data_IF_099517340371
#
_entry.id   IF_099517340371
#
_cell.length_a   1.000
_cell.length_b   1.000
_cell.length_c   1.000
_cell.angle_alpha   90.00
_cell.angle_beta   90.00
_cell.angle_gamma   90.00
#
_symmetry.space_group_name_H-M   'P 1'
#
loop_
_entity.id
_entity.type
_entity.pdbx_description
1 polymer ?
#
# COMPACT_ATOMS: atom_id res chain seq x y z
N UNK A 1 16.38 -20.22 4.12
CA UNK A 1 15.09 -19.31 4.60
C UNK A 1 14.69 -18.12 3.59
N UNK A 2 14.16 -18.51 2.56
CA UNK A 2 13.51 -17.50 1.95
C UNK A 2 11.83 -16.78 2.43
N UNK A 3 12.59 -16.05 3.83
CA UNK A 3 11.43 -14.40 3.76
C UNK A 3 10.68 -13.99 2.78
N UNK A 4 9.91 -14.59 2.02
CA UNK A 4 9.43 -14.09 1.10
C UNK A 4 8.17 -12.88 1.34
N UNK A 5 8.97 -11.91 1.61
CA UNK A 5 8.13 -10.83 1.82
C UNK A 5 6.77 -10.79 0.60
N UNK A 6 5.80 -10.33 0.58
CA UNK A 6 4.82 -10.80 0.02
C UNK A 6 4.36 -8.77 -0.31
N UNK A 7 4.79 -8.10 -1.00
CA UNK A 7 4.09 -6.84 -1.45
C UNK A 7 2.52 -6.58 -1.30
N UNK A 8 2.08 -6.27 -0.90
CA UNK A 8 0.57 -5.59 -0.86
C UNK A 8 0.23 -4.77 -2.63
N UNK A 9 -0.25 -5.66 -2.96
CA UNK A 9 -0.75 -4.89 -4.60
C UNK A 9 -1.66 -3.86 -5.20
N UNK A 10 -0.68 -2.68 -4.49
CA UNK A 10 -1.25 -1.31 -4.82
C UNK A 10 -1.33 -1.09 -5.85
N UNK A 11 -2.79 -0.32 -6.12
CA UNK A 11 -3.15 0.21 -7.93
C UNK A 11 -3.33 1.75 -8.29
N UNK A 12 -3.06 2.46 -9.03
CA UNK A 12 -3.44 3.98 -8.73
C UNK A 12 -4.64 4.14 -8.82
N UNK A 13 -5.21 4.81 -8.37
CA UNK A 13 -6.53 5.39 -8.09
C UNK A 13 -7.62 4.23 -6.66
N UNK A 14 -6.53 3.53 -6.36
CA UNK A 14 -7.40 2.83 -5.36
C UNK A 14 -7.20 4.23 -4.06
N UNK A 15 -8.47 3.54 -2.97
CA UNK A 15 -8.62 4.17 -2.09
C UNK A 15 -8.21 3.87 -0.61
N UNK A 16 -7.40 4.20 0.19
CA UNK A 16 -7.47 3.60 1.15
C UNK A 16 -8.29 4.20 2.62
N UNK A 17 -8.86 3.40 3.39
CA UNK A 17 -9.90 3.91 4.75
C UNK A 17 -10.59 4.86 3.86
N UNK A 18 -11.56 4.96 2.94
CA UNK A 18 -12.15 5.75 2.12
C UNK A 18 -12.14 7.91 2.18
N UNK A 19 -10.94 8.07 2.07
CA UNK A 19 -10.08 9.01 2.71
C UNK A 19 -8.74 9.17 1.43
N UNK A 20 -7.87 7.86 1.83
CA UNK A 20 -6.72 8.89 0.81
C UNK A 20 -6.54 7.64 -0.35
N UNK A 21 -6.85 8.59 -1.46
CA UNK A 21 -6.60 8.29 -2.63
C UNK A 21 -5.10 8.23 -3.45
N UNK A 22 -4.30 6.96 -3.93
CA UNK A 22 -3.33 6.58 -4.53
C UNK A 22 -3.25 7.35 -6.04
N UNK A 23 -1.76 7.94 -6.08
CA UNK A 23 -2.22 8.68 -6.91
C UNK A 23 -0.62 8.76 -7.90
N UNK A 24 0.51 8.10 -7.07
CA UNK A 24 1.71 7.70 -7.56
C UNK A 24 2.76 6.91 -6.64
N UNK A 25 3.42 6.37 -7.57
CA UNK A 25 4.21 5.75 -6.34
C UNK A 25 5.54 6.31 -6.38
N UNK A 26 6.53 6.72 -5.14
CA UNK A 26 7.26 7.50 -4.73
C UNK A 26 8.61 6.80 -4.72
N UNK A 27 8.23 5.72 -3.75
CA UNK A 27 9.42 4.62 -3.07
C UNK A 27 9.75 3.41 -2.86
N UNK A 28 10.58 2.27 -3.29
CA UNK A 28 10.49 1.01 -2.93
C UNK A 28 12.28 0.93 -2.50
N UNK A 29 12.12 0.03 -1.05
CA UNK A 29 12.93 -0.12 -0.14
C UNK A 29 12.69 -0.85 1.16
N UNK A 30 13.80 -1.13 1.75
CA UNK A 30 14.00 -1.79 3.25
C UNK A 30 12.68 -2.31 3.37
N UNK A 31 12.22 -2.88 2.66
CA UNK A 31 11.19 -4.43 2.84
C UNK A 31 9.10 -3.31 3.00
N UNK A 32 9.51 -2.19 2.13
CA UNK A 32 8.31 -0.98 2.12
C UNK A 32 8.13 -0.98 0.71
N UNK A 33 6.66 0.02 0.53
CA UNK A 33 6.95 0.86 -0.90
C UNK A 33 5.81 2.39 -0.13
N UNK A 34 6.40 2.98 -0.95
CA UNK A 34 6.26 4.48 -0.35
C UNK A 34 5.44 5.02 -1.69
N UNK A 35 3.95 5.61 -1.34
CA UNK A 35 3.13 5.84 -2.04
C UNK A 35 2.59 7.47 -1.85
N UNK A 36 2.65 8.10 -3.17
CA UNK A 36 1.90 9.68 -3.03
C UNK A 36 0.13 9.34 -2.57
N UNK A 37 -0.23 10.21 -2.00
CA UNK A 37 -1.96 9.96 -1.69
C UNK A 37 -2.44 11.06 -1.94
N UNK A 38 -3.33 11.45 -1.77
CA UNK A 38 -4.38 12.54 -1.54
C UNK A 38 -5.52 12.34 -0.60
N UNK A 39 -5.24 13.21 0.51
CA UNK A 39 -6.32 13.27 1.01
C UNK A 39 -7.61 13.68 0.59
N UNK A 40 -8.74 13.20 0.64
CA UNK A 40 -9.90 14.10 -0.34
C UNK A 40 -10.81 14.56 1.08
N UNK A 41 -10.55 14.44 2.01
CA UNK A 41 -11.19 15.72 3.28
C UNK A 41 -10.12 16.61 3.36
N UNK A 42 -9.13 16.68 3.49
CA UNK A 42 -8.44 18.04 3.60
C UNK A 42 -7.47 18.60 2.57
N UNK A 43 -7.60 17.73 1.20
CA UNK A 43 -7.00 18.11 -0.14
C UNK A 43 -5.91 18.19 -0.43
N UNK A 44 -5.16 17.50 0.26
CA UNK A 44 -4.05 17.45 0.83
C UNK A 44 -2.84 16.28 0.19
N UNK A 45 -1.80 16.36 -0.26
CA UNK A 45 -0.85 15.22 -0.49
C UNK A 45 -0.28 14.39 0.83
N UNK A 46 -0.21 13.24 0.71
CA UNK A 46 0.29 12.71 1.81
C UNK A 46 1.09 11.17 1.48
N UNK A 47 1.98 10.87 1.85
CA UNK A 47 2.87 9.96 2.34
C UNK A 47 2.03 8.38 2.41
N UNK A 48 1.92 7.11 1.88
CA UNK A 48 1.54 6.30 2.78
C UNK A 48 2.80 5.27 2.43
N UNK A 49 3.17 5.10 3.39
CA UNK A 49 3.96 3.51 3.86
C UNK A 49 3.52 2.45 3.67
N UNK A 50 3.31 1.28 2.66
CA UNK A 50 3.22 0.00 3.14
C UNK A 50 4.23 -0.52 3.31
N UNK A 51 4.42 -1.13 4.04
CA UNK A 51 5.21 -2.45 4.70
C UNK A 51 4.61 -3.39 3.59
N UNK A 52 6.20 -4.34 3.36
CA UNK A 52 6.09 -5.81 3.36
C UNK A 52 5.16 -6.50 4.39
N UNK A 53 4.65 -7.57 4.32
CA UNK A 53 4.27 -8.65 5.40
C UNK A 53 5.24 -9.92 5.45
N UNK A 54 5.72 -10.53 6.38
CA UNK A 54 6.02 -12.22 6.37
C UNK A 54 4.91 -13.10 5.90
N UNK A 55 4.71 -13.05 4.39
CA UNK A 55 3.12 -13.59 4.11
C UNK A 55 3.49 -14.62 2.95
N UNK A 56 2.79 -15.98 2.85
CA UNK A 56 3.04 -16.51 1.54
C UNK A 56 2.30 -15.93 0.63
N UNK A 57 2.44 -15.40 -0.75
CA UNK A 57 1.72 -15.58 -1.92
C UNK A 57 0.21 -16.03 -1.62
N UNK A 58 -0.90 -15.42 -1.46
CA UNK A 58 -2.10 -16.39 -1.35
C UNK A 58 -2.98 -16.29 -0.38
N UNK A 59 -2.54 -15.68 0.93
CA UNK A 59 -3.76 -15.44 1.60
C UNK A 59 -4.20 -13.95 1.85
N UNK A 60 -4.93 -13.87 1.20
CA UNK A 60 -5.81 -12.81 1.25
C UNK A 60 -7.26 -13.24 1.03
N UNK A 61 -7.60 -14.36 1.82
CA UNK A 61 -8.75 -14.65 2.43
C UNK A 61 -9.38 -13.41 2.85
N UNK A 62 -10.17 -12.57 2.17
CA UNK A 62 -11.40 -12.14 3.05
C UNK A 62 -12.69 -12.81 3.30
N UNK A 63 -12.49 -12.54 4.83
CA UNK A 63 -13.05 -14.21 5.34
C UNK A 63 -14.69 -13.12 5.04
N UNK A 64 -15.66 -13.43 4.71
CA UNK A 64 -17.05 -12.57 4.76
C UNK A 64 -17.78 -13.56 5.85
#
# INVERSE_FOLDING_TARGET
>A
MDDQYVLYPIRLGEMFNERYLVEHKLEFGGGSTVWMTLDLRDKKNMALKVMMSPGKWGENEIRI
#
